data_IF_905759358418
#
_entry.id   IF_905759358418
#
_cell.length_a   1.000
_cell.length_b   1.000
_cell.length_c   1.000
_cell.angle_alpha   90.00
_cell.angle_beta   90.00
_cell.angle_gamma   90.00
#
_symmetry.space_group_name_H-M   'P 1'
#
loop_
_entity.id
_entity.type
_entity.pdbx_description
1 polymer ?
#
# COMPACT_ATOMS: atom_id res chain seq x y z
N UNK A 1 0.36 -5.01 -9.80
CA UNK A 1 1.20 -3.83 -10.21
C UNK A 1 2.59 -4.43 -11.31
N UNK A 2 2.27 -4.12 -12.45
CA UNK A 2 3.91 -4.54 -13.29
C UNK A 2 3.59 -6.01 -13.33
N UNK A 3 2.15 -6.64 -13.01
CA UNK A 3 2.52 -8.24 -13.80
C UNK A 3 2.80 -9.22 -12.37
N UNK A 4 3.46 -8.65 -11.36
CA UNK A 4 3.78 -8.45 -10.40
C UNK A 4 2.81 -8.94 -8.85
N UNK A 5 3.11 -10.25 -7.87
CA UNK A 5 1.80 -9.74 -6.97
C UNK A 5 2.31 -9.37 -5.91
N UNK A 6 0.95 -8.55 -4.92
CA UNK A 6 1.46 -7.30 -4.05
C UNK A 6 2.06 -8.17 -2.74
N UNK A 7 2.25 -9.48 -2.71
CA UNK A 7 3.53 -10.44 -1.99
C UNK A 7 4.35 -10.62 -1.97
N UNK A 8 4.49 -10.60 -3.34
CA UNK A 8 6.22 -10.51 -3.73
C UNK A 8 6.67 -9.19 -4.30
N UNK A 9 6.12 -8.32 -4.37
CA UNK A 9 6.47 -6.84 -3.88
C UNK A 9 7.03 -6.51 -2.84
N UNK A 10 6.29 -6.86 -1.76
CA UNK A 10 7.02 -7.02 -0.10
C UNK A 10 8.19 -7.24 -0.14
N UNK A 11 8.04 -8.59 -0.75
CA UNK A 11 9.67 -8.82 -0.29
C UNK A 11 10.48 -8.41 -1.05
N UNK A 12 10.31 -7.66 -2.46
CA UNK A 12 11.28 -7.08 -3.28
C UNK A 12 11.30 -5.36 -2.77
N UNK A 13 10.62 -5.05 -2.04
CA UNK A 13 10.27 -3.37 -1.17
C UNK A 13 11.24 -3.91 0.09
N UNK A 14 10.98 -5.37 0.87
CA UNK A 14 11.79 -5.12 1.76
C UNK A 14 13.49 -4.69 1.79
N UNK A 15 14.00 -6.02 0.15
CA UNK A 15 15.21 -5.81 0.29
C UNK A 15 15.35 -4.41 -0.09
N UNK A 16 14.88 -3.39 -1.00
CA UNK A 16 15.40 -1.80 -0.98
C UNK A 16 15.51 -1.88 -0.09
N UNK A 17 14.93 -1.91 1.20
CA UNK A 17 14.92 -1.30 2.17
C UNK A 17 16.10 -1.63 3.27
N UNK A 18 16.67 -2.55 2.50
CA UNK A 18 18.04 -2.37 3.44
C UNK A 18 19.06 -1.81 3.01
N UNK A 19 19.14 -1.14 1.73
CA UNK A 19 20.20 -0.49 0.81
C UNK A 19 19.88 0.79 0.79
N UNK A 20 18.99 1.51 2.02
CA UNK A 20 18.48 2.55 2.32
C UNK A 20 19.41 3.92 1.89
N UNK A 21 20.38 3.23 2.54
CA UNK A 21 21.69 4.20 3.29
C UNK A 21 22.22 4.62 1.80
N UNK A 22 22.77 3.67 0.80
CA UNK A 22 23.84 4.10 0.10
C UNK A 22 22.87 4.23 -1.51
N UNK A 23 21.99 3.90 -1.62
CA UNK A 23 20.87 3.52 -3.12
C UNK A 23 19.86 5.03 -2.73
N UNK A 24 19.96 5.91 -3.63
CA UNK A 24 19.22 7.43 -3.85
C UNK A 24 17.71 6.57 -4.88
N UNK A 25 17.70 6.01 -5.72
CA UNK A 25 16.55 5.67 -6.17
C UNK A 25 16.32 4.26 -6.79
N UNK A 26 15.65 3.52 -7.27
CA UNK A 26 15.35 3.02 -8.17
C UNK A 26 14.38 3.03 -9.08
N UNK A 27 14.08 2.47 -10.15
CA UNK A 27 13.00 2.78 -11.23
C UNK A 27 12.90 1.16 -11.62
N UNK A 28 11.58 1.04 -12.36
CA UNK A 28 11.41 -0.03 -13.24
C UNK A 28 11.30 0.21 -14.25
N UNK A 29 11.61 -0.36 -15.32
CA UNK A 29 11.83 0.38 -16.68
C UNK A 29 11.60 -0.93 -17.69
N UNK A 30 11.80 -1.03 -18.90
CA UNK A 30 11.31 -1.78 -20.01
C UNK A 30 9.87 -2.47 -20.23
N UNK A 31 9.58 -3.59 -20.01
CA UNK A 31 8.37 -4.32 -20.69
C UNK A 31 7.53 -3.70 -19.80
N UNK A 32 7.51 -4.42 -18.36
CA UNK A 32 7.09 -4.37 -16.97
C UNK A 32 6.33 -2.80 -17.01
N UNK A 33 7.23 -1.78 -17.07
CA UNK A 33 6.64 -0.39 -16.73
C UNK A 33 6.00 0.18 -17.69
N UNK A 34 6.23 -0.19 -19.23
CA UNK A 34 4.99 -0.37 -20.16
C UNK A 34 3.97 -0.52 -20.17
N UNK A 35 4.16 -1.84 -19.44
CA UNK A 35 2.81 -2.75 -19.38
C UNK A 35 2.62 -3.96 -20.56
N UNK A 36 3.46 -4.23 -21.08
CA UNK A 36 3.68 -4.91 -22.27
C UNK A 36 4.34 -6.38 -22.02
N UNK A 37 4.52 -6.47 -20.69
CA UNK A 37 5.08 -7.80 -20.24
C UNK A 37 4.43 -9.17 -20.48
N UNK A 38 5.17 -10.16 -20.46
CA UNK A 38 4.87 -11.38 -20.37
C UNK A 38 5.08 -11.89 -19.18
N UNK A 39 4.20 -12.82 -18.64
CA UNK A 39 4.26 -13.39 -17.44
C UNK A 39 6.31 -13.71 -16.86
N UNK A 40 6.51 -14.09 -17.96
CA UNK A 40 8.32 -14.58 -18.30
C UNK A 40 9.31 -13.73 -17.98
N UNK A 41 8.64 -12.36 -18.54
CA UNK A 41 9.25 -10.92 -18.46
C UNK A 41 10.59 -10.74 -17.54
N UNK A 42 11.57 -10.35 -17.27
CA UNK A 42 12.51 -9.84 -16.71
C UNK A 42 12.20 -8.98 -15.87
N UNK A 43 12.85 -8.60 -14.75
CA UNK A 43 12.12 -7.15 -13.88
C UNK A 43 13.49 -6.32 -14.11
N UNK A 44 13.31 -5.50 -15.10
CA UNK A 44 14.37 -4.47 -15.34
C UNK A 44 14.51 -2.92 -14.53
N UNK A 45 15.80 -3.03 -13.85
CA UNK A 45 15.53 -2.30 -12.59
C UNK A 45 17.16 -1.41 -12.69
N UNK A 46 16.99 -0.17 -13.35
CA UNK A 46 17.84 1.18 -13.06
C UNK A 46 17.81 1.53 -11.72
N UNK A 47 19.32 1.36 -11.34
CA UNK A 47 19.75 2.15 -9.67
C UNK A 47 20.74 3.45 -9.56
N UNK A 48 20.20 4.14 -8.95
CA UNK A 48 21.45 5.39 -8.60
C UNK A 48 21.77 5.43 -6.87
N UNK A 49 23.15 4.69 -7.01
CA UNK A 49 23.09 4.47 -5.77
C UNK A 49 25.07 4.38 -5.53
N UNK A 50 25.61 3.74 -4.70
CA UNK A 50 26.92 3.50 -4.72
C UNK A 50 26.67 2.16 -5.39
N UNK A 51 28.27 1.75 -6.37
CA UNK A 51 28.83 0.73 -7.10
C UNK A 51 28.30 -0.73 -5.91
N UNK A 52 28.89 -0.46 -4.74
CA UNK A 52 28.65 -1.64 -4.01
C UNK A 52 27.62 -2.07 -3.22
N UNK A 53 26.62 -1.12 -3.10
CA UNK A 53 25.46 -1.58 -3.07
C UNK A 53 24.44 -1.84 -4.10
N UNK A 54 25.15 -1.17 -5.36
CA UNK A 54 23.81 -1.90 -6.19
C UNK A 54 24.24 -3.29 -6.47
N UNK A 55 25.49 -3.38 -7.00
CA UNK A 55 26.08 -4.76 -6.11
C UNK A 55 25.33 -6.02 -5.43
N UNK A 56 25.81 -5.68 -4.15
CA UNK A 56 24.82 -6.46 -3.12
C UNK A 56 23.36 -6.70 -3.18
N UNK A 57 22.80 -5.45 -3.37
CA UNK A 57 21.13 -5.33 -4.08
C UNK A 57 20.88 -6.47 -5.09
N UNK A 58 21.79 -6.61 -6.36
CA UNK A 58 21.83 -7.66 -7.47
C UNK A 58 21.23 -8.56 -6.77
N UNK A 59 22.54 -9.00 -6.08
CA UNK A 59 22.61 -10.54 -5.31
C UNK A 59 21.52 -10.76 -4.75
N UNK A 60 21.37 -10.21 -3.80
CA UNK A 60 20.31 -10.36 -3.14
C UNK A 60 18.83 -10.25 -3.63
N UNK A 61 18.62 -9.87 -4.47
CA UNK A 61 17.28 -9.66 -5.47
C UNK A 61 17.23 -11.49 -6.10
N UNK A 62 18.60 -11.98 -6.95
CA UNK A 62 18.89 -13.40 -7.11
C UNK A 62 18.64 -14.14 -6.01
N UNK A 63 19.04 -14.26 -5.05
CA UNK A 63 18.70 -15.45 -3.90
C UNK A 63 17.60 -14.78 -3.30
N UNK A 64 16.76 -13.78 -3.43
CA UNK A 64 15.30 -14.18 -2.92
C UNK A 64 14.47 -15.09 -3.46
N UNK A 65 13.49 -15.39 -2.80
CA UNK A 65 12.53 -16.40 -3.37
C UNK A 65 11.30 -16.03 -3.89
N UNK A 66 11.67 -14.66 -5.00
CA UNK A 66 10.86 -14.29 -6.04
C UNK A 66 11.00 -14.87 -7.50
N UNK A 67 9.64 -15.62 -8.05
CA UNK A 67 10.25 -16.23 -9.28
C UNK A 67 10.43 -15.03 -10.43
N UNK A 68 11.04 -14.75 -10.21
CA UNK A 68 11.45 -13.28 -12.02
C UNK A 68 13.07 -13.27 -11.97
N UNK A 69 13.73 -13.17 -13.13
CA UNK A 69 14.99 -12.68 -13.16
C UNK A 69 15.03 -10.89 -12.94
N UNK A 70 16.17 -10.73 -12.13
CA UNK A 70 16.01 -9.20 -12.07
C UNK A 70 17.28 -8.59 -13.43
N UNK A 71 17.28 -7.98 -13.89
CA UNK A 71 18.69 -6.91 -14.97
C UNK A 71 18.49 -5.65 -13.89
N UNK A 72 19.53 -5.87 -13.48
CA UNK A 72 20.24 -4.58 -12.64
C UNK A 72 21.36 -3.52 -12.94
N UNK A 73 20.81 -2.51 -14.00
CA UNK A 73 21.73 -1.83 -13.63
C UNK A 73 22.38 -0.69 -13.01
N UNK A 74 23.65 -0.01 -13.12
CA UNK A 74 23.92 0.90 -12.81
C UNK A 74 23.43 2.04 -13.67
N UNK A 75 22.63 2.62 -13.11
CA UNK A 75 22.21 4.28 -13.90
C UNK A 75 23.57 5.19 -14.31
N UNK A 76 24.23 5.54 -13.41
CA UNK A 76 25.22 6.30 -13.40
C UNK A 76 26.57 5.89 -14.50
N UNK A 77 26.55 4.65 -14.28
CA UNK A 77 27.79 3.54 -15.16
C UNK A 77 26.54 3.60 -16.69
N UNK A 78 25.77 4.02 -17.06
CA UNK A 78 25.05 3.69 -18.18
C UNK A 78 25.64 3.92 -19.22
N UNK A 79 26.75 4.28 -20.14
CA UNK A 79 26.80 4.60 -21.44
C UNK A 79 25.81 4.47 -22.49
N UNK A 80 24.67 3.75 -22.40
CA UNK A 80 24.04 3.90 -23.78
C UNK A 80 22.80 4.97 -23.69
N UNK A 81 22.99 6.07 -24.23
CA UNK A 81 22.66 7.75 -23.93
C UNK A 81 20.68 7.13 -24.17
N UNK A 82 20.44 6.38 -25.21
CA UNK A 82 18.83 5.67 -25.41
C UNK A 82 18.20 4.94 -24.69
N UNK A 83 19.12 4.63 -23.66
CA UNK A 83 18.42 3.66 -22.64
C UNK A 83 18.40 4.79 -21.59
N UNK A 84 19.10 5.77 -21.07
CA UNK A 84 19.20 6.67 -20.26
C UNK A 84 18.10 7.33 -20.51
N UNK A 85 17.63 7.71 -21.86
CA UNK A 85 16.18 8.37 -22.16
C UNK A 85 15.31 7.43 -22.08
N UNK A 86 14.81 6.53 -22.42
CA UNK A 86 13.95 5.80 -21.80
C UNK A 86 13.79 5.79 -20.66
N UNK A 87 14.32 5.21 -19.69
CA UNK A 87 14.67 4.95 -18.02
C UNK A 87 14.04 6.49 -17.76
N UNK A 88 14.34 7.43 -17.79
CA UNK A 88 14.03 8.69 -17.52
C UNK A 88 12.59 9.08 -17.94
N UNK A 89 12.28 8.59 -19.20
CA UNK A 89 10.71 9.06 -19.89
C UNK A 89 10.02 8.14 -19.41
N UNK A 90 10.07 6.69 -19.40
CA UNK A 90 9.28 5.57 -18.77
C UNK A 90 9.41 5.00 -17.66
N UNK A 91 10.52 5.18 -16.96
CA UNK A 91 10.55 4.82 -15.79
C UNK A 91 9.98 5.13 -14.90
N UNK A 92 9.41 3.82 -13.70
CA UNK A 92 8.40 3.85 -12.85
C UNK A 92 8.91 4.05 -11.31
N UNK A 93 9.12 4.75 -10.62
CA UNK A 93 9.91 5.06 -9.47
C UNK A 93 9.17 4.43 -8.51
N UNK A 94 10.04 3.12 -8.13
CA UNK A 94 9.72 2.38 -6.70
C UNK A 94 10.45 2.58 -5.76
N UNK A 95 11.41 2.81 -5.61
CA UNK A 95 11.98 3.23 -4.51
C UNK A 95 12.76 4.83 -4.14
N UNK A 96 12.83 5.40 -3.61
CA UNK A 96 13.13 6.73 -3.32
C UNK A 96 13.71 7.11 -1.80
N UNK A 97 15.21 7.82 -1.95
CA UNK A 97 15.39 8.53 -0.93
C UNK A 97 15.90 9.48 -0.15
N UNK A 98 15.60 10.57 0.37
CA UNK A 98 15.90 12.01 0.48
C UNK A 98 16.80 12.07 2.19
N UNK A 99 18.23 12.84 1.33
CA UNK A 99 19.11 12.58 2.86
C UNK A 99 19.04 11.31 3.79
N UNK A 100 18.96 10.17 2.96
CA UNK A 100 19.26 8.85 3.37
C UNK A 100 18.20 8.47 4.30
N UNK A 101 16.78 9.21 4.16
CA UNK A 101 15.71 8.89 4.59
C UNK A 101 14.66 8.06 3.66
N UNK A 102 14.03 7.55 4.10
CA UNK A 102 12.92 6.38 2.88
C UNK A 102 12.50 7.40 2.52
N UNK A 103 11.49 7.54 1.15
CA UNK A 103 10.29 8.57 0.85
C UNK A 103 9.61 7.58 0.32
N UNK A 104 8.07 7.95 0.67
CA UNK A 104 6.80 6.87 -0.02
C UNK A 104 6.88 7.01 -1.52
N UNK A 105 6.83 6.24 -2.27
CA UNK A 105 6.64 6.51 -3.82
C UNK A 105 4.98 5.73 -4.27
N UNK A 106 4.54 6.55 -5.63
CA UNK A 106 3.37 6.13 -5.91
C UNK A 106 2.73 4.47 -6.25
N UNK A 107 3.98 3.68 -6.62
CA UNK A 107 3.81 2.44 -6.99
C UNK A 107 3.46 1.69 -5.37
N UNK A 108 4.44 2.32 -3.89
CA UNK A 108 3.97 1.44 -2.87
C UNK A 108 2.99 1.83 -2.18
N UNK A 109 2.22 3.26 -3.06
CA UNK A 109 0.37 3.85 -2.05
C UNK A 109 -0.67 3.12 -3.06
N UNK A 110 0.22 2.24 -4.50
CA UNK A 110 -0.77 1.37 -5.19
C UNK A 110 -0.82 0.46 -4.70
N UNK A 111 0.57 -0.64 -3.97
CA UNK A 111 -0.02 -1.79 -3.39
C UNK A 111 -0.90 -1.73 -1.94
N UNK A 112 -0.41 -0.88 -0.87
CA UNK A 112 -1.31 -0.33 -0.15
C UNK A 112 -2.70 -0.18 -0.63
N UNK A 113 -2.97 0.59 -1.38
CA UNK A 113 -4.58 0.69 -1.69
C UNK A 113 -4.93 -0.68 -2.61
N UNK A 114 -4.30 -1.27 -3.29
CA UNK A 114 -4.72 -3.10 -3.05
C UNK A 114 -5.10 -3.90 -2.37
N UNK A 115 -4.27 -3.56 -0.84
CA UNK A 115 -4.00 -4.76 -0.34
C UNK A 115 -5.59 -4.22 0.54
N UNK A 116 -6.22 -2.98 1.05
CA UNK A 116 -7.57 -2.10 1.39
C UNK A 116 -8.67 -2.69 0.41
N UNK A 117 -7.96 -2.41 -0.61
CA UNK A 117 -9.35 -2.99 -1.48
C UNK A 117 -9.88 -4.04 -1.94
N UNK A 118 -8.77 -4.95 -1.66
CA UNK A 118 -9.05 -6.37 -1.28
C UNK A 118 -9.71 -7.15 0.06
N UNK A 119 -9.55 -5.80 1.07
CA UNK A 119 -10.08 -6.23 2.39
C UNK A 119 -11.11 -5.87 2.26
N UNK A 120 -11.79 -4.40 1.65
CA UNK A 120 -13.08 -3.81 1.59
C UNK A 120 -14.18 -4.98 0.69
N UNK A 121 -13.46 -5.31 -0.36
CA UNK A 121 -14.33 -6.68 -0.71
C UNK A 121 -14.85 -7.71 -0.32
N UNK A 122 -13.63 -8.57 1.05
CA UNK A 122 -14.65 -9.40 2.19
C UNK A 122 -15.32 -8.71 3.07
N UNK A 123 -14.73 -7.35 3.50
CA UNK A 123 -15.96 -7.16 4.85
C UNK A 123 -17.54 -6.77 4.13
N UNK A 124 -17.29 -6.55 2.67
CA UNK A 124 -19.35 -6.53 2.04
C UNK A 124 -19.32 -7.71 2.34
N UNK A 125 -18.59 -8.43 1.30
CA UNK A 125 -19.40 -10.12 1.60
C UNK A 125 -19.13 -10.33 2.93
N UNK A 126 -18.55 -10.25 4.30
CA UNK A 126 -19.24 -10.32 5.54
C UNK A 126 -20.41 -10.06 5.35
N UNK A 127 -20.63 -8.68 5.88
CA UNK A 127 -21.75 -8.03 6.08
C UNK A 127 -23.13 -8.30 5.19
N UNK A 128 -23.01 -8.74 4.22
CA UNK A 128 -23.80 -9.66 3.35
C UNK A 128 -24.42 -11.25 3.51
N UNK A 129 -23.30 -11.40 4.35
CA UNK A 129 -23.71 -12.36 4.79
C UNK A 129 -25.09 -12.98 5.70
N UNK A 130 -26.18 -13.80 5.08
CA UNK A 130 -26.95 -14.39 6.25
C UNK A 130 -26.69 -14.71 7.67
N UNK A 131 -27.47 -14.46 8.69
CA UNK A 131 -27.76 -14.14 10.04
C UNK A 131 -27.65 -15.95 9.97
N UNK A 132 -26.79 -16.40 10.82
CA UNK A 132 -26.92 -17.58 11.68
C UNK A 132 -27.31 -18.02 13.11
N UNK A 133 -27.06 -19.24 13.38
CA UNK A 133 -27.53 -19.07 14.59
C UNK A 133 -27.11 -19.19 15.55
N UNK A 134 -25.12 -19.63 15.06
CA UNK A 134 -24.25 -19.56 16.18
C UNK A 134 -23.71 -18.08 16.29
N UNK A 135 -24.34 -17.02 15.14
CA UNK A 135 -23.46 -15.20 15.76
C UNK A 135 -22.22 -15.55 14.72
N UNK A 136 -21.59 -16.38 14.19
CA UNK A 136 -20.47 -16.32 13.34
C UNK A 136 -20.22 -15.46 12.57
N UNK A 137 -21.36 -14.44 11.97
CA UNK A 137 -21.66 -13.89 10.93
C UNK A 137 -20.99 -12.31 11.37
N UNK A 138 -21.37 -12.19 12.68
CA UNK A 138 -20.84 -11.12 13.60
C UNK A 138 -19.79 -11.10 13.81
N UNK A 139 -18.89 -12.05 14.32
CA UNK A 139 -17.45 -12.15 14.47
C UNK A 139 -16.83 -12.05 13.44
N UNK A 140 -17.39 -12.60 12.15
CA UNK A 140 -16.71 -12.53 10.91
C UNK A 140 -16.67 -11.12 10.34
N UNK A 141 -17.53 -10.02 10.70
CA UNK A 141 -17.95 -9.06 10.19
C UNK A 141 -16.99 -7.84 10.92
N UNK A 142 -17.11 -7.83 12.21
CA UNK A 142 -16.21 -7.61 13.29
C UNK A 142 -14.37 -7.69 12.78
N UNK A 143 -14.34 -8.55 12.84
CA UNK A 143 -12.73 -8.77 12.58
C UNK A 143 -12.00 -8.50 11.16
N UNK A 144 -13.13 -8.68 10.18
CA UNK A 144 -12.98 -7.83 8.75
C UNK A 144 -12.94 -6.77 8.80
N UNK A 145 -14.19 -6.49 9.36
CA UNK A 145 -13.97 -3.97 9.86
C UNK A 145 -12.76 -4.07 10.44
N UNK A 146 -12.30 -4.28 11.88
CA UNK A 146 -11.01 -4.19 12.29
C UNK A 146 -10.07 -4.22 11.13
N UNK A 147 -9.61 -4.96 10.71
CA UNK A 147 -8.44 -5.14 9.68
C UNK A 147 -8.82 -4.16 8.42
N UNK A 148 -9.98 -3.97 8.12
CA UNK A 148 -10.15 -2.59 6.85
C UNK A 148 -10.03 -1.37 7.31
N UNK A 149 -10.32 -1.50 8.58
CA UNK A 149 -9.67 0.03 9.16
C UNK A 149 -8.56 0.41 9.73
N UNK A 150 -7.87 -0.97 10.47
CA UNK A 150 -5.75 -0.69 10.40
C UNK A 150 -5.55 -0.68 8.93
N UNK A 151 -5.91 -1.02 7.78
CA UNK A 151 -5.38 -1.15 6.25
C UNK A 151 -5.86 0.94 5.53
N UNK A 152 -6.90 1.11 6.07
CA UNK A 152 -7.19 2.23 5.79
C UNK A 152 -6.60 3.66 6.66
N UNK A 153 -6.31 3.02 7.60
CA UNK A 153 -5.30 4.62 8.09
C UNK A 153 -4.00 4.59 7.93
N UNK A 154 -3.59 3.71 7.87
CA UNK A 154 -2.28 3.22 7.45
C UNK A 154 -2.11 3.44 5.87
N UNK A 155 -2.78 3.40 5.39
CA UNK A 155 -3.09 3.63 3.70
C UNK A 155 -3.12 5.26 3.73
N UNK A 156 -4.03 5.71 4.52
CA UNK A 156 -3.60 7.29 4.73
C UNK A 156 -2.91 8.28 5.25
N UNK A 157 -2.07 7.63 6.22
CA UNK A 157 -0.48 7.63 6.82
C UNK A 157 -0.04 7.74 5.91
N UNK A 158 0.30 6.84 4.63
CA UNK A 158 1.30 6.92 3.70
C UNK A 158 1.09 7.43 2.84
N UNK A 159 -0.08 7.82 2.07
CA UNK A 159 -0.70 9.56 1.27
C UNK A 159 -0.29 10.47 1.91
N UNK A 160 -0.14 10.76 3.24
CA UNK A 160 0.26 11.84 3.84
C UNK A 160 1.79 12.21 3.85
N UNK A 161 2.47 10.84 4.31
CA UNK A 161 3.73 10.78 4.26
C UNK A 161 4.46 11.03 2.25
N UNK A 162 4.02 10.45 1.42
CA UNK A 162 3.85 11.15 0.27
C UNK A 162 3.89 12.72 0.21
N UNK A 163 3.26 13.40 0.52
CA UNK A 163 2.59 14.65 0.49
C UNK A 163 3.75 15.52 1.54
N UNK A 164 4.39 14.98 1.80
CA UNK A 164 5.65 15.17 3.21
C UNK A 164 4.66 15.63 4.53
N UNK A 165 3.76 15.57 4.51
CA UNK A 165 2.79 15.03 5.81
C UNK A 165 2.65 14.59 6.71
N UNK A 166 3.53 14.84 7.90
CA UNK A 166 4.19 13.91 9.70
C UNK A 166 2.38 13.32 10.25
N UNK A 167 2.48 12.56 10.02
CA UNK A 167 1.72 11.78 11.07
C UNK A 167 1.77 10.40 11.57
N UNK A 168 2.08 10.08 12.79
CA UNK A 168 2.98 9.06 13.58
C UNK A 168 1.74 7.93 14.40
N UNK A 169 0.64 8.39 14.63
CA UNK A 169 -0.36 7.90 14.69
C UNK A 169 -1.78 7.32 14.17
N UNK A 170 -2.60 6.65 14.35
CA UNK A 170 -3.96 6.79 13.86
C UNK A 170 -4.84 7.59 13.86
N UNK A 171 -4.86 8.19 15.35
CA UNK A 171 -5.55 9.56 15.59
C UNK A 171 -4.85 11.07 14.98
N UNK A 172 -3.70 11.04 14.44
CA UNK A 172 -3.01 11.99 14.00
C UNK A 172 -3.47 11.75 12.59
N UNK A 173 -3.36 10.94 12.13
CA UNK A 173 -3.53 10.45 10.58
C UNK A 173 -4.86 10.80 10.28
N UNK A 174 -5.87 10.67 10.91
CA UNK A 174 -7.44 10.65 10.77
C UNK A 174 -7.52 12.30 10.78
N UNK A 175 -6.85 13.09 11.70
CA UNK A 175 -6.87 14.50 11.67
C UNK A 175 -5.95 15.33 10.41
N UNK A 176 -5.07 14.86 9.94
CA UNK A 176 -4.79 15.33 9.08
C UNK A 176 -5.35 14.98 8.09
N UNK A 177 -5.62 13.53 7.77
CA UNK A 177 -6.12 13.12 6.09
C UNK A 177 -7.64 14.45 6.28
N UNK A 178 -8.10 14.16 7.13
CA UNK A 178 -9.55 15.39 7.08
C UNK A 178 -9.15 16.74 6.55
N UNK A 179 -8.16 17.09 7.11
CA UNK A 179 -7.81 18.81 6.59
C UNK A 179 -7.69 18.43 5.31
N UNK A 180 -6.69 17.65 5.12
CA UNK A 180 -6.66 17.03 3.27
C UNK A 180 -7.47 16.89 2.13
N UNK A 181 -8.68 17.19 3.12
CA UNK A 181 -10.24 16.81 2.44
C UNK A 181 -9.65 14.73 2.13
N UNK A 182 -8.89 13.72 2.85
CA UNK A 182 -9.45 12.61 2.01
C UNK A 182 -10.51 12.10 3.26
N UNK A 183 -10.97 12.19 4.10
CA UNK A 183 -12.31 11.99 4.54
C UNK A 183 -12.95 12.99 4.49
N UNK A 184 -14.50 12.88 5.12
CA UNK A 184 -15.29 14.34 5.12
C UNK A 184 -15.84 14.33 6.55
N UNK A 185 -15.56 13.49 7.44
CA UNK A 185 -15.79 13.60 8.79
C UNK A 185 -14.90 12.79 9.87
N UNK A 186 -13.88 13.64 10.42
CA UNK A 186 -12.92 13.12 11.39
C UNK A 186 -13.10 12.54 12.33
N UNK A 187 -15.06 13.06 13.10
CA UNK A 187 -15.22 12.97 14.21
C UNK A 187 -15.71 11.06 14.08
N UNK A 188 -16.42 11.00 13.04
CA UNK A 188 -16.88 9.95 12.20
C UNK A 188 -15.87 8.86 12.16
N UNK A 189 -14.67 9.10 11.91
CA UNK A 189 -13.21 8.32 11.89
C UNK A 189 -12.81 8.25 13.21
N UNK A 190 -12.81 9.28 14.22
CA UNK A 190 -12.68 8.76 15.33
C UNK A 190 -13.51 8.11 16.48
N UNK A 191 -14.91 7.87 15.89
CA UNK A 191 -15.79 7.11 16.66
C UNK A 191 -15.27 5.53 15.90
N UNK A 192 -15.18 5.20 14.73
CA UNK A 192 -15.03 4.15 14.21
C UNK A 192 -13.68 3.55 14.76
N UNK A 193 -12.47 4.27 15.49
CA UNK A 193 -11.39 4.17 16.03
C UNK A 193 -11.51 3.59 17.29
N UNK A 194 -12.68 4.37 18.14
CA UNK A 194 -13.10 3.76 19.57
C UNK A 194 -13.48 2.52 19.09
N UNK A 195 -14.55 2.12 18.18
CA UNK A 195 -15.32 0.94 18.30
C UNK A 195 -14.19 -0.14 17.62
N UNK A 196 -13.66 0.04 17.22
CA UNK A 196 -12.03 -1.07 16.76
C UNK A 196 -11.49 -1.43 17.98
N UNK A 197 -11.04 -0.13 18.71
CA UNK A 197 -10.53 -0.46 20.39
C UNK A 197 -11.23 -1.36 21.04
N UNK A 198 -12.73 -1.24 21.16
CA UNK A 198 -13.86 -1.48 22.14
C UNK A 198 -14.50 -3.14 21.46
N UNK A 199 -13.86 -3.09 20.50
CA UNK A 199 -13.99 -4.89 19.42
C UNK A 199 -13.54 -5.96 19.86
N UNK A 200 -12.01 -5.67 20.47
CA UNK A 200 -10.96 -6.67 21.55
C UNK A 200 -11.89 -7.10 23.04
N UNK A 201 -12.92 -6.60 22.84
CA UNK A 201 -13.18 -6.74 24.65
C UNK A 201 -14.95 -7.32 24.13
N UNK A 202 -15.26 -7.75 22.93
CA UNK A 202 -16.37 -8.28 22.56
C UNK A 202 -17.26 -10.36 23.14
N UNK A 203 -16.46 -10.23 24.32
CA UNK A 203 -17.13 -11.50 24.97
C UNK A 203 -18.63 -11.14 25.83
N UNK A 204 -19.06 -9.75 25.38
CA UNK A 204 -20.83 -9.31 25.23
C UNK A 204 -21.33 -9.29 23.82
N UNK A 205 -22.02 -10.12 23.72
CA UNK A 205 -23.60 -10.13 22.87
C UNK A 205 -23.84 -9.09 22.19
N UNK A 206 -24.22 -8.19 23.46
CA UNK A 206 -25.21 -7.09 23.01
C UNK A 206 -24.30 -5.94 22.38
N UNK A 207 -22.48 -6.15 23.11
CA UNK A 207 -21.94 -5.20 22.47
C UNK A 207 -21.09 -5.52 21.05
N UNK A 208 -21.38 -6.71 20.58
CA UNK A 208 -21.10 -7.35 19.47
C UNK A 208 -21.64 -7.04 18.46
N UNK A 209 -23.65 -6.94 18.69
CA UNK A 209 -24.21 -6.61 18.11
C UNK A 209 -24.16 -5.08 17.74
N UNK A 210 -24.32 -3.84 18.34
CA UNK A 210 -24.59 -2.76 18.43
C UNK A 210 -23.41 -2.62 17.72
N UNK A 211 -21.90 -3.72 17.84
CA UNK A 211 -21.21 -2.93 16.83
C UNK A 211 -21.12 -3.07 15.41
N UNK A 212 -21.59 -4.02 15.25
CA UNK A 212 -22.18 -4.79 13.74
C UNK A 212 -23.08 -4.19 12.36
N UNK A 213 -24.16 -3.15 13.79
CA UNK A 213 -25.55 -2.76 13.44
C UNK A 213 -24.87 -1.20 12.43
N UNK A 214 -23.68 -0.80 13.71
CA UNK A 214 -22.86 0.95 13.17
C UNK A 214 -21.68 0.40 11.92
N UNK A 215 -21.30 -1.05 12.01
CA UNK A 215 -20.92 -1.07 10.82
C UNK A 215 -21.36 -1.38 9.62
N UNK A 216 -22.05 -2.15 9.46
CA UNK A 216 -23.42 -1.78 8.16
C UNK A 216 -24.20 -0.90 8.03
N UNK A 217 -24.51 0.14 9.22
CA UNK A 217 -25.69 1.03 8.99
C UNK A 217 -24.59 2.61 8.14
N UNK A 218 -23.01 2.26 8.77
CA UNK A 218 -22.30 3.88 8.58
C UNK A 218 -21.17 3.61 8.29
N UNK A 219 -20.32 2.36 8.63
CA UNK A 219 -18.89 2.27 8.75
C UNK A 219 -18.57 2.11 7.36
N UNK A 220 -18.99 0.66 6.26
CA UNK A 220 -19.04 0.43 4.93
C UNK A 220 -18.96 1.51 4.24
N UNK A 221 -19.90 2.80 4.82
CA UNK A 221 -19.89 3.36 3.54
C UNK A 221 -19.13 4.75 3.64
N UNK A 222 -18.10 4.91 4.94
CA UNK A 222 -17.04 5.94 5.36
C UNK A 222 -15.95 5.06 4.77
N UNK A 223 -15.60 3.91 4.81
CA UNK A 223 -14.61 3.21 4.29
C UNK A 223 -14.70 3.19 2.71
N UNK A 224 -15.98 2.78 2.19
CA UNK A 224 -16.16 2.95 0.47
C UNK A 224 -15.49 4.11 0.31
N UNK A 225 -16.31 5.54 0.60
CA UNK A 225 -15.76 6.59 0.27
C UNK A 225 -14.58 7.12 0.06
N UNK A 226 -14.16 6.81 1.62
CA UNK A 226 -12.27 6.85 1.38
C UNK A 226 -11.40 5.65 0.49
N UNK A 227 -12.05 4.73 0.32
CA UNK A 227 -11.48 4.08 -1.40
C UNK A 227 -11.22 4.36 -2.23
N UNK A 228 -12.30 4.75 -2.67
CA UNK A 228 -12.80 6.26 -3.91
C UNK A 228 -11.67 7.50 -3.98
N UNK A 229 -11.76 7.98 -3.02
CA UNK A 229 -11.12 9.15 -2.44
C UNK A 229 -9.49 8.93 -2.67
N UNK A 230 -8.98 7.40 -2.05
CA UNK A 230 -7.43 6.95 -2.49
C UNK A 230 -7.20 6.51 -3.91
N UNK A 231 -8.29 5.92 -4.77
CA UNK A 231 -7.72 5.39 -6.12
C UNK A 231 -8.00 6.41 -6.88
N UNK A 232 -8.56 7.98 -6.62
CA UNK A 232 -8.65 8.84 -7.55
C UNK A 232 -7.02 9.89 -7.91
N UNK A 233 -6.78 9.73 -6.11
CA UNK A 233 -5.56 10.35 -5.80
C UNK A 233 -4.42 9.74 -6.38
N UNK A 234 -4.22 8.49 -5.83
CA UNK A 234 -3.38 7.69 -6.60
C UNK A 234 -3.14 7.00 -8.07
N UNK A 235 -4.49 7.63 -8.17
CA UNK A 235 -4.85 7.02 -10.03
C UNK A 235 -5.44 8.38 -11.10
N UNK A 236 -4.71 9.04 -10.81
CA UNK A 236 -5.59 10.62 -11.20
C UNK A 236 -6.04 10.20 -12.88
N UNK A 237 -5.83 9.24 -13.84
CA UNK A 237 -5.86 8.97 -14.86
C UNK A 237 -6.39 7.87 -15.72
N UNK A 238 -7.21 7.09 -14.27
CA UNK A 238 -7.70 5.73 -14.82
C UNK A 238 -8.87 5.90 -15.02
#
# INVERSE_FOLDING_TARGET
MFGISTSQWKIIFRIFQEYQNDIQWIKLFGSRARGDAKKTSDVDLAVFGTEGAIRKLAIALEDSNVPYTFDVIDYERQVNENLQKAIDQEGKMLFATAGGKYSMTIAQLQMKWEDYHKAMKRLRIAANSQADADGLYLDATIQRFEFCFELAWKLMKAMLDYEGIEASSPRSSIREGWKQSMIDSAEDWLQMLEQRNLSSHTYNESTAQDIYEKICSKYIDLLTAFEQEAAERINPHS
#
